data_IF_952283949048
#
_entry.id   IF_952283949048
#
_cell.length_a   1.000
_cell.length_b   1.000
_cell.length_c   1.000
_cell.angle_alpha   90.00
_cell.angle_beta   90.00
_cell.angle_gamma   90.00
#
_symmetry.space_group_name_H-M   'P 1'
#
loop_
_entity.id
_entity.type
_entity.pdbx_description
1 polymer ?
#
# COMPACT_ATOMS: atom_id res chain seq x y z
N UNK A 1 -16.10 -22.12 -0.65
CA UNK A 1 -14.63 -20.91 0.34
C UNK A 1 -15.22 -20.20 0.92
N UNK A 2 -13.80 -19.55 2.05
CA UNK A 2 -14.59 -18.73 2.61
C UNK A 2 -14.99 -17.26 1.91
N UNK A 3 -14.22 -16.74 0.72
CA UNK A 3 -15.24 -15.67 0.07
C UNK A 3 -16.91 -16.16 -0.17
N UNK A 4 -17.09 -17.11 -0.40
CA UNK A 4 -18.70 -17.40 -1.02
C UNK A 4 -19.23 -17.52 0.50
N UNK A 5 -19.12 -17.70 1.42
CA UNK A 5 -19.75 -17.67 2.83
C UNK A 5 -19.74 -16.68 2.80
N UNK A 6 -18.80 -15.52 3.13
CA UNK A 6 -19.00 -14.20 3.57
C UNK A 6 -20.04 -13.62 2.47
N UNK A 7 -19.76 -13.60 1.31
CA UNK A 7 -20.72 -13.25 0.38
C UNK A 7 -22.46 -13.58 0.77
N UNK A 8 -22.46 -14.64 1.33
CA UNK A 8 -24.14 -14.95 1.60
C UNK A 8 -24.63 -14.40 2.83
N UNK A 9 -23.50 -14.48 3.82
CA UNK A 9 -23.65 -13.69 5.12
C UNK A 9 -24.11 -12.02 5.30
N UNK A 10 -23.02 -11.61 4.21
CA UNK A 10 -23.14 -10.22 3.81
C UNK A 10 -24.46 -10.23 3.14
N UNK A 11 -25.31 -10.91 2.72
CA UNK A 11 -26.38 -10.99 1.07
C UNK A 11 -27.79 -11.01 2.60
N UNK A 12 -27.56 -11.50 3.53
CA UNK A 12 -28.55 -12.06 4.49
C UNK A 12 -28.21 -10.99 5.58
N UNK A 13 -27.32 -10.44 5.36
CA UNK A 13 -27.67 -9.38 6.98
C UNK A 13 -27.71 -7.56 6.19
N UNK A 14 -28.17 -7.57 4.68
CA UNK A 14 -28.27 -6.35 3.83
C UNK A 14 -27.31 -5.68 4.00
N UNK A 15 -26.17 -6.34 3.86
CA UNK A 15 -24.61 -5.51 3.81
C UNK A 15 -23.91 -5.76 2.24
N UNK A 16 -22.89 -4.43 2.07
CA UNK A 16 -22.32 -5.06 1.03
C UNK A 16 -20.97 -5.11 1.26
N UNK A 17 -20.87 -6.10 0.75
CA UNK A 17 -19.67 -6.85 0.71
C UNK A 17 -18.09 -6.34 -0.57
N UNK A 18 -17.23 -6.06 0.02
CA UNK A 18 -16.40 -5.93 -0.73
C UNK A 18 -15.09 -6.45 -0.01
N UNK A 19 -14.20 -6.95 -0.94
CA UNK A 19 -13.22 -8.35 -1.02
C UNK A 19 -11.54 -7.13 -1.76
N UNK A 20 -10.49 -7.42 -1.05
CA UNK A 20 -9.41 -7.56 -1.47
C UNK A 20 -8.07 -8.25 -1.27
N UNK A 21 -7.22 -8.39 -1.81
CA UNK A 21 -6.36 -9.11 -2.18
C UNK A 21 -4.58 -8.34 -1.99
N UNK A 22 -3.88 -8.69 -0.93
CA UNK A 22 -2.25 -8.30 -1.42
C UNK A 22 -2.06 -9.93 -1.40
N UNK A 23 -1.18 -10.17 -2.75
CA UNK A 23 -0.18 -11.34 -2.74
C UNK A 23 1.15 -10.73 -3.46
N UNK A 24 2.16 -12.32 -2.98
CA UNK A 24 3.87 -11.87 -3.88
C UNK A 24 3.12 -12.03 -5.36
N UNK A 25 2.00 -12.59 -5.92
CA UNK A 25 1.68 -12.87 -7.75
C UNK A 25 2.72 -14.12 -7.75
N UNK A 26 3.12 -14.71 -7.44
CA UNK A 26 3.75 -16.25 -7.78
C UNK A 26 2.99 -17.11 -8.39
N UNK A 27 2.23 -17.36 -7.39
CA UNK A 27 0.82 -18.72 -7.98
C UNK A 27 -0.41 -17.95 -8.74
N UNK A 28 -0.09 -17.07 -9.00
CA UNK A 28 -1.27 -16.35 -9.54
C UNK A 28 -1.54 -16.83 -11.12
N UNK A 29 -2.15 -17.80 -11.03
CA UNK A 29 -1.97 -18.30 -12.83
C UNK A 29 -3.32 -17.40 -13.33
N UNK A 30 -3.61 -18.13 -14.56
CA UNK A 30 -4.86 -17.36 -15.27
C UNK A 30 -5.93 -18.00 -14.13
N UNK A 31 -6.27 -19.49 -14.39
CA UNK A 31 -7.19 -20.02 -13.79
C UNK A 31 -7.48 -19.48 -11.75
N UNK A 32 -6.44 -19.16 -11.34
CA UNK A 32 -6.58 -18.94 -10.29
C UNK A 32 -7.22 -16.92 -10.27
N UNK A 33 -6.80 -16.39 -11.23
CA UNK A 33 -7.49 -14.95 -11.53
C UNK A 33 -8.70 -14.56 -11.95
N UNK A 34 -8.86 -15.90 -12.73
CA UNK A 34 -10.63 -16.07 -13.18
C UNK A 34 -10.97 -16.73 -12.13
N UNK A 35 -11.07 -17.26 -11.12
CA UNK A 35 -11.81 -17.73 -9.98
C UNK A 35 -11.55 -16.35 -8.83
N UNK A 36 -10.41 -15.74 -8.56
CA UNK A 36 -10.75 -14.43 -7.97
C UNK A 36 -11.93 -13.29 -8.74
N UNK A 37 -11.65 -13.06 -9.35
CA UNK A 37 -12.73 -12.23 -10.34
C UNK A 37 -14.35 -12.97 -10.28
N UNK A 38 -14.58 -13.96 -10.30
CA UNK A 38 -15.69 -14.81 -10.23
C UNK A 38 -15.92 -14.83 -8.26
N UNK A 39 -14.98 -14.87 -7.25
CA UNK A 39 -15.43 -14.12 -5.61
C UNK A 39 -15.96 -12.98 -5.99
N UNK A 40 -15.89 -12.21 -6.84
CA UNK A 40 -16.15 -10.40 -6.24
C UNK A 40 -14.79 -10.12 -6.12
N UNK A 41 -13.87 -10.66 -5.93
CA UNK A 41 -11.86 -9.39 -5.46
C UNK A 41 -12.36 -8.52 -6.58
N UNK A 42 -12.38 -7.62 -5.73
CA UNK A 42 -12.04 -5.99 -7.04
C UNK A 42 -10.91 -5.56 -7.11
N UNK A 43 -9.91 -5.80 -5.76
CA UNK A 43 -8.64 -5.39 -6.74
C UNK A 43 -7.79 -6.15 -5.64
N UNK A 44 -6.02 -6.49 -6.49
CA UNK A 44 -5.42 -7.19 -6.03
C UNK A 44 -3.69 -6.34 -5.68
N UNK A 45 -3.46 -6.14 -4.98
CA UNK A 45 -1.59 -5.74 -5.10
C UNK A 45 -1.29 -6.83 -4.98
N UNK A 46 -0.07 -6.30 -6.22
CA UNK A 46 1.42 -7.10 -6.24
C UNK A 46 2.56 -6.65 -5.99
N UNK A 47 3.32 -7.25 -5.93
CA UNK A 47 4.81 -6.77 -5.24
C UNK A 47 5.64 -6.65 -6.39
N UNK A 48 6.27 -5.79 -7.13
CA UNK A 48 7.54 -5.62 -7.38
C UNK A 48 8.46 -4.80 -7.40
N UNK A 49 9.21 -5.12 -7.08
CA UNK A 49 10.90 -4.02 -6.12
C UNK A 49 11.62 -3.80 -7.34
N UNK A 50 11.05 -3.18 -7.98
CA UNK A 50 12.27 -2.72 -9.33
C UNK A 50 12.17 -3.39 -10.71
N UNK A 51 13.30 -2.78 -11.36
CA UNK A 51 13.65 -3.73 -12.72
C UNK A 51 14.33 -5.41 -12.09
N UNK A 52 13.77 -6.75 -13.11
CA UNK A 52 13.82 -8.01 -12.79
C UNK A 52 15.45 -8.26 -12.51
N UNK A 53 16.35 -7.70 -12.64
CA UNK A 53 17.39 -8.12 -11.36
C UNK A 53 17.52 -7.38 -10.19
N UNK A 54 16.89 -6.62 -9.93
CA UNK A 54 16.75 -5.73 -8.29
C UNK A 54 15.75 -6.96 -7.55
N UNK A 55 14.82 -7.18 -8.11
CA UNK A 55 13.69 -7.63 -8.16
C UNK A 55 13.90 -9.03 -7.26
N UNK A 56 14.70 -9.50 -8.27
CA UNK A 56 14.89 -11.35 -8.28
C UNK A 56 16.31 -11.44 -7.02
N UNK A 57 17.44 -10.44 -7.06
CA UNK A 57 18.26 -10.66 -5.78
C UNK A 57 17.31 -10.24 -4.68
N UNK A 58 16.09 -9.40 -4.83
CA UNK A 58 15.33 -9.06 -2.76
C UNK A 58 14.31 -9.94 -2.82
N UNK A 59 13.79 -10.96 -3.89
CA UNK A 59 12.21 -11.56 -3.62
C UNK A 59 12.69 -12.80 -4.31
N UNK A 60 14.16 -13.44 -4.10
CA UNK A 60 13.93 -14.88 -4.63
C UNK A 60 13.47 -16.23 -4.01
N UNK A 61 13.15 -16.83 -4.81
CA UNK A 61 12.22 -18.47 -3.90
C UNK A 61 13.36 -18.61 -2.84
N UNK A 62 12.47 -19.32 -1.97
CA UNK A 62 13.38 -20.65 -0.80
C UNK A 62 14.79 -21.15 -1.51
N UNK A 63 14.67 -21.34 -2.81
CA UNK A 63 15.59 -22.37 -3.56
C UNK A 63 16.62 -21.42 -4.65
N UNK A 64 16.85 -19.95 -4.09
CA UNK A 64 17.30 -18.61 -4.73
C UNK A 64 17.15 -18.66 -6.11
N UNK A 65 16.19 -19.36 -7.12
CA UNK A 65 15.50 -18.78 -8.09
C UNK A 65 14.58 -17.48 -8.53
N UNK A 66 14.94 -17.13 -9.84
CA UNK A 66 14.05 -15.64 -9.55
C UNK A 66 12.68 -15.92 -9.71
N UNK A 67 11.99 -14.73 -9.65
CA UNK A 67 10.58 -14.62 -9.78
C UNK A 67 9.74 -13.76 -10.20
N UNK A 68 10.88 -12.96 -11.35
CA UNK A 68 10.35 -11.55 -11.36
C UNK A 68 9.23 -11.70 -12.54
N UNK A 69 9.58 -12.55 -14.01
CA UNK A 69 8.64 -12.90 -14.93
C UNK A 69 7.24 -13.70 -14.24
N UNK A 70 7.49 -14.46 -13.22
CA UNK A 70 6.45 -15.04 -12.94
C UNK A 70 5.08 -14.01 -12.00
N UNK A 71 5.92 -13.15 -11.60
CA UNK A 71 4.68 -11.85 -10.85
C UNK A 71 4.35 -11.03 -11.98
N UNK A 72 5.33 -10.68 -12.94
CA UNK A 72 4.57 -9.54 -14.06
C UNK A 72 3.39 -10.75 -14.89
N UNK A 73 3.78 -11.82 -15.17
CA UNK A 73 2.69 -12.69 -15.85
C UNK A 73 1.71 -12.54 -14.76
N UNK A 74 1.71 -12.59 -13.52
CA UNK A 74 0.50 -12.58 -12.69
C UNK A 74 0.08 -11.60 -12.75
N UNK A 75 1.02 -9.92 -12.62
CA UNK A 75 -0.26 -9.02 -12.98
C UNK A 75 -0.39 -8.52 -14.27
N UNK A 76 -0.31 -9.04 -15.35
CA UNK A 76 -1.35 -9.70 -16.70
C UNK A 76 -2.19 -10.31 -16.66
N UNK A 77 -2.26 -11.62 -15.91
CA UNK A 77 -3.26 -11.97 -15.60
C UNK A 77 -4.47 -11.69 -14.49
N UNK A 78 -4.28 -10.52 -13.90
CA UNK A 78 -4.95 -10.23 -12.91
C UNK A 78 -5.76 -8.89 -13.94
N UNK A 79 -5.30 -7.87 -14.50
CA UNK A 79 -5.95 -6.93 -15.30
C UNK A 79 -6.38 -8.04 -16.53
N UNK A 80 -6.42 -9.17 -17.44
CA UNK A 80 -6.93 -9.33 -18.14
C UNK A 80 -8.20 -9.77 -17.58
N UNK A 81 -8.86 -10.17 -16.36
CA UNK A 81 -9.85 -10.46 -15.68
C UNK A 81 -10.10 -9.17 -15.30
N UNK A 82 -10.20 -8.45 -15.39
CA UNK A 82 -10.85 -6.73 -15.13
C UNK A 82 -10.57 -6.99 -13.87
N UNK A 83 -10.01 -7.29 -13.08
CA UNK A 83 -9.21 -6.61 -11.73
C UNK A 83 -8.62 -5.43 -11.83
N UNK A 84 -9.11 -4.50 -10.81
CA UNK A 84 -7.83 -3.27 -10.98
C UNK A 84 -6.93 -3.77 -9.90
N UNK A 85 -5.15 -3.71 -10.32
CA UNK A 85 -4.25 -3.90 -10.16
C UNK A 85 -3.62 -2.41 -9.05
N UNK A 86 -3.15 -2.83 -7.82
CA UNK A 86 -1.86 -2.21 -7.46
C UNK A 86 -0.28 -2.98 -7.37
N UNK A 87 0.27 -2.25 -8.33
CA UNK A 87 1.92 -2.61 -8.17
C UNK A 87 2.59 -1.57 -6.96
N UNK A 88 2.62 -2.73 -6.03
CA UNK A 88 3.23 -2.07 -4.85
C UNK A 88 4.93 -2.32 -5.03
N UNK A 89 5.97 -0.93 -4.81
CA UNK A 89 7.19 -0.79 -5.06
C UNK A 89 7.58 -0.82 -3.48
N UNK A 90 8.40 -1.66 -2.84
CA UNK A 90 9.16 -1.32 -1.56
C UNK A 90 10.38 -0.76 -1.86
N UNK A 91 10.70 0.40 -2.22
CA UNK A 91 11.67 1.62 -2.36
C UNK A 91 12.74 1.50 -1.29
N UNK A 92 14.01 0.87 -1.26
CA UNK A 92 15.10 1.17 -0.77
C UNK A 92 16.45 1.01 -1.94
N UNK A 93 17.97 1.49 -1.10
CA UNK A 93 18.77 2.06 -1.66
C UNK A 93 19.28 1.14 -3.48
N UNK A 94 18.83 -0.10 -2.91
CA UNK A 94 19.31 -1.54 -4.12
C UNK A 94 18.29 -1.34 -5.30
N UNK A 95 17.04 -0.44 -5.00
CA UNK A 95 16.01 -0.60 -6.29
C UNK A 95 15.36 0.46 -6.66
N UNK A 96 15.65 1.56 -5.99
CA UNK A 96 15.17 2.98 -6.49
C UNK A 96 15.55 3.27 -7.57
N UNK A 97 16.19 3.38 -8.26
CA UNK A 97 17.03 3.53 -9.44
C UNK A 97 16.60 3.13 -10.71
N UNK A 98 16.37 1.70 -10.21
CA UNK A 98 15.27 0.92 -11.53
C UNK A 98 14.01 0.49 -11.21
N UNK A 99 12.90 1.79 -10.81
CA UNK A 99 11.64 1.65 -10.73
C UNK A 99 11.47 2.17 -12.29
N UNK A 100 11.82 2.97 -13.02
CA UNK A 100 11.62 3.41 -14.56
C UNK A 100 11.64 2.31 -15.32
N UNK A 101 12.71 1.24 -15.03
CA UNK A 101 12.49 0.06 -15.97
C UNK A 101 11.49 -1.19 -15.77
N UNK A 102 10.95 -0.79 -14.63
CA UNK A 102 9.78 -2.00 -14.17
C UNK A 102 8.63 -1.18 -14.79
N UNK A 103 8.69 -0.23 -14.70
CA UNK A 103 7.25 0.48 -15.47
C UNK A 103 7.00 0.75 -16.96
N UNK A 104 8.61 0.46 -17.35
CA UNK A 104 8.60 0.11 -18.77
C UNK A 104 7.98 -1.14 -19.21
N UNK A 105 8.78 -2.37 -18.14
CA UNK A 105 7.84 -3.45 -18.12
C UNK A 105 6.52 -3.94 -18.37
N UNK A 106 6.04 -3.25 -17.47
CA UNK A 106 4.14 -3.47 -17.27
C UNK A 106 4.07 -2.51 -18.23
N UNK A 107 4.43 -1.65 -18.91
CA UNK A 107 3.58 -0.76 -19.89
C UNK A 107 3.33 -2.23 -21.29
N UNK A 108 5.07 -2.75 -21.74
CA UNK A 108 5.25 -3.84 -22.66
C UNK A 108 4.29 -4.58 -22.36
N UNK A 109 4.11 -5.20 -21.16
CA UNK A 109 3.21 -6.21 -20.66
C UNK A 109 1.56 -6.16 -20.85
N UNK A 110 1.32 -4.85 -21.02
CA UNK A 110 0.14 -4.40 -21.24
C UNK A 110 -0.53 -3.90 -20.05
N UNK A 111 0.36 -4.00 -18.84
CA UNK A 111 -0.16 -3.46 -17.79
C UNK A 111 0.05 -1.71 -18.03
N UNK A 112 -1.26 -0.99 -17.89
CA UNK A 112 -1.61 0.20 -18.60
C UNK A 112 -2.52 0.76 -16.86
N UNK A 113 -1.60 2.33 -17.05
CA UNK A 113 -2.32 3.46 -16.45
C UNK A 113 -3.99 3.43 -16.06
N UNK A 114 -4.69 2.37 -17.23
CA UNK A 114 -5.95 2.42 -17.49
C UNK A 114 -6.45 0.71 -16.12
N UNK A 115 -5.83 -0.01 -16.23
CA UNK A 115 -5.89 -1.13 -15.24
C UNK A 115 -5.20 -1.26 -14.04
N UNK A 116 -3.95 -0.22 -13.66
CA UNK A 116 -3.02 -0.53 -12.52
C UNK A 116 -2.96 0.48 -12.04
N UNK A 117 -2.29 1.03 -10.59
CA UNK A 117 -1.75 1.99 -9.80
C UNK A 117 -0.62 1.75 -9.36
N UNK A 118 0.58 2.47 -9.29
CA UNK A 118 1.60 2.56 -8.89
C UNK A 118 2.02 2.83 -7.38
N UNK A 119 2.44 2.15 -6.49
CA UNK A 119 2.22 2.45 -5.14
C UNK A 119 3.53 1.95 -4.69
N UNK A 120 4.56 2.82 -4.90
CA UNK A 120 6.20 3.33 -4.36
C UNK A 120 5.86 3.77 -3.13
N UNK A 121 6.03 2.64 -1.98
CA UNK A 121 6.49 2.95 -0.47
C UNK A 121 8.09 3.10 0.03
N UNK A 122 8.35 3.83 0.96
CA UNK A 122 9.52 3.01 1.58
C UNK A 122 9.53 1.82 2.50
N UNK A 123 10.93 1.47 2.03
CA UNK A 123 10.76 -0.06 2.63
C UNK A 123 11.39 0.30 4.42
N UNK A 124 10.59 -0.53 4.93
CA UNK A 124 10.58 -0.33 6.62
C UNK A 124 11.29 -1.11 7.10
N UNK A 125 12.35 -1.61 8.24
CA UNK A 125 12.86 -2.79 8.79
C UNK A 125 11.90 -3.08 9.94
N UNK A 126 11.42 -4.12 10.08
CA UNK A 126 10.15 -3.78 11.34
C UNK A 126 11.16 -5.24 12.33
N UNK A 127 12.82 -5.17 11.97
CA UNK A 127 13.13 -6.20 12.92
C UNK A 127 13.27 -7.62 12.54
N UNK A 128 12.60 -8.02 11.48
CA UNK A 128 12.58 -8.93 10.52
C UNK A 128 13.23 -9.48 8.85
N UNK A 129 13.70 -7.98 8.66
CA UNK A 129 14.93 -7.94 7.56
C UNK A 129 16.19 -9.16 7.50
N UNK A 130 16.54 -9.72 6.88
CA UNK A 130 17.94 -10.08 6.67
C UNK A 130 18.95 -9.09 6.82
N UNK A 131 20.41 -9.49 7.52
CA UNK A 131 21.46 -9.03 8.03
C UNK A 131 21.77 -8.18 6.85
N UNK A 132 22.07 -6.71 7.00
CA UNK A 132 22.34 -5.84 5.95
C UNK A 132 21.71 -5.10 5.15
N UNK A 133 20.35 -5.83 4.83
CA UNK A 133 18.82 -4.75 4.62
C UNK A 133 18.39 -4.08 5.17
N UNK A 134 18.49 -3.91 6.78
CA UNK A 134 19.06 -2.33 7.49
C UNK A 134 19.63 -0.98 6.72
N UNK A 135 20.80 -1.34 6.11
CA UNK A 135 21.52 -0.23 5.71
C UNK A 135 21.08 -0.10 4.50
N UNK A 136 20.28 -0.78 3.17
CA UNK A 136 19.57 -0.55 2.26
C UNK A 136 18.29 0.11 2.63
N UNK A 137 17.96 0.42 4.01
CA UNK A 137 16.49 1.09 3.74
C UNK A 137 16.98 2.87 3.79
N UNK A 138 15.86 3.63 3.51
CA UNK A 138 16.45 4.89 3.62
C UNK A 138 15.26 5.56 4.84
N UNK A 139 16.26 6.72 5.47
CA UNK A 139 15.45 7.14 5.92
C UNK A 139 14.32 7.96 5.67
N UNK A 140 13.27 8.49 6.27
CA UNK A 140 11.74 8.98 5.67
C UNK A 140 12.08 10.19 4.79
N UNK A 141 13.52 11.37 5.52
CA UNK A 141 13.59 12.46 4.70
C UNK A 141 14.48 12.24 3.51
N UNK A 142 15.14 11.15 3.56
CA UNK A 142 15.90 10.82 2.05
C UNK A 142 15.43 10.24 0.76
N UNK A 143 13.73 8.96 1.68
CA UNK A 143 13.09 8.50 0.74
C UNK A 143 12.17 9.38 0.26
N UNK A 144 12.01 9.96 0.98
CA UNK A 144 11.08 11.54 0.12
C UNK A 144 11.81 12.16 -1.19
N UNK A 145 12.81 12.48 -0.87
CA UNK A 145 13.72 12.86 -2.14
C UNK A 145 13.62 12.03 -3.39
N UNK A 146 13.86 10.78 -2.84
CA UNK A 146 14.06 9.91 -3.98
C UNK A 146 12.54 9.77 -4.71
N UNK A 147 11.18 9.80 -4.05
CA UNK A 147 9.91 9.25 -4.36
C UNK A 147 9.44 10.81 -4.95
N UNK A 148 10.30 11.59 -5.25
CA UNK A 148 9.59 12.64 -6.08
C UNK A 148 10.46 12.16 -7.48
N UNK A 149 11.56 11.77 -7.43
CA UNK A 149 12.01 11.31 -8.86
C UNK A 149 10.86 10.14 -9.33
N UNK A 150 11.12 9.25 -8.43
CA UNK A 150 9.96 7.88 -8.55
C UNK A 150 8.47 8.45 -9.16
N UNK A 151 7.90 9.65 -8.55
CA UNK A 151 6.57 10.24 -9.16
C UNK A 151 6.37 10.62 -10.42
N UNK A 152 7.90 11.32 -10.56
CA UNK A 152 8.23 11.52 -12.15
C UNK A 152 8.08 10.69 -12.77
N UNK A 153 8.68 9.58 -12.88
CA UNK A 153 8.73 8.53 -13.62
C UNK A 153 7.32 7.79 -14.09
N UNK A 154 6.42 7.73 -12.71
CA UNK A 154 5.28 7.40 -12.60
C UNK A 154 4.05 8.23 -13.70
N UNK A 155 4.41 9.50 -13.91
CA UNK A 155 3.80 10.80 -14.06
C UNK A 155 3.97 10.68 -15.43
N UNK A 156 5.21 10.70 -15.79
CA UNK A 156 5.95 10.84 -17.25
C UNK A 156 5.26 9.15 -18.25
N UNK A 157 4.90 8.48 -17.54
CA UNK A 157 4.14 6.90 -18.41
C UNK A 157 2.61 7.35 -18.20
N UNK A 158 2.16 8.36 -17.44
CA UNK A 158 0.51 8.56 -17.10
C UNK A 158 -0.02 7.71 -16.07
N UNK A 159 0.70 7.24 -15.15
CA UNK A 159 0.20 6.31 -14.39
C UNK A 159 -0.64 7.62 -13.29
N UNK A 160 -1.72 7.60 -12.43
CA UNK A 160 -1.98 7.97 -11.13
C UNK A 160 -0.77 8.89 -10.23
N UNK A 161 -0.38 9.96 -9.79
CA UNK A 161 -0.28 10.72 -8.98
C UNK A 161 -0.66 10.36 -7.51
N UNK A 162 -0.18 10.30 -5.78
CA UNK A 162 -0.64 10.61 -4.91
C UNK A 162 -1.92 12.00 -4.76
N UNK A 163 -2.96 11.38 -4.20
CA UNK A 163 -3.84 12.69 -3.71
C UNK A 163 -3.41 13.53 -3.19
N UNK A 164 -3.17 15.21 -3.05
CA UNK A 164 -3.27 16.19 -2.29
C UNK A 164 -4.69 16.35 -1.46
N UNK A 165 -5.84 15.76 -2.07
CA UNK A 165 -6.76 16.22 -1.37
C UNK A 165 -6.86 15.92 0.25
N UNK A 166 -7.58 16.94 1.26
CA UNK A 166 -7.47 16.58 2.26
C UNK A 166 -8.86 14.99 2.91
N UNK A 167 -7.71 14.16 4.07
CA UNK A 167 -8.27 13.02 4.52
C UNK A 167 -9.01 13.05 5.71
N UNK A 168 -9.92 12.39 6.13
CA UNK A 168 -10.66 12.43 7.39
C UNK A 168 -9.46 11.38 8.33
N UNK A 169 -8.94 10.09 7.65
CA UNK A 169 -8.15 9.26 8.19
C UNK A 169 -6.77 9.30 8.07
N UNK A 170 -5.69 8.59 8.31
CA UNK A 170 -4.67 9.01 7.52
C UNK A 170 -4.30 6.89 7.14
N UNK A 171 -4.97 6.56 8.52
CA UNK A 171 -4.76 4.85 8.00
C UNK A 171 -5.90 4.37 8.47
N UNK A 172 -7.09 3.39 7.81
CA UNK A 172 -8.05 2.83 8.12
C UNK A 172 -8.05 2.10 9.55
N UNK A 173 -7.35 1.61 9.66
CA UNK A 173 -6.37 0.41 10.78
C UNK A 173 -6.57 1.92 12.20
N UNK A 174 -6.56 2.96 12.17
CA UNK A 174 -7.17 3.64 13.03
C UNK A 174 -8.08 3.82 13.25
N UNK A 175 -8.62 3.75 12.95
CA UNK A 175 -10.78 3.79 13.15
C UNK A 175 -11.33 2.64 13.85
N UNK A 176 -12.25 3.05 14.98
CA UNK A 176 -12.70 1.91 15.86
C UNK A 176 -13.51 1.10 14.84
N UNK A 177 -13.98 1.11 13.44
CA UNK A 177 -14.55 -0.03 12.85
C UNK A 177 -13.61 -0.85 12.04
N UNK A 178 -12.74 -0.67 12.11
CA UNK A 178 -11.51 -1.22 11.12
C UNK A 178 -10.37 -2.39 12.08
N UNK A 179 -10.43 -3.60 12.10
CA UNK A 179 -9.62 -4.19 13.21
C UNK A 179 -8.86 -5.30 11.88
N UNK A 180 -7.81 -5.76 12.10
CA UNK A 180 -6.85 -6.60 11.76
C UNK A 180 -6.95 -7.91 12.98
N UNK A 181 -7.67 -9.19 11.87
CA UNK A 181 -7.76 -10.39 12.52
C UNK A 181 -6.70 -11.18 12.38
N UNK A 182 -6.12 -11.69 13.07
CA UNK A 182 -5.25 -12.86 12.98
C UNK A 182 -5.95 -14.20 12.88
N UNK A 183 -4.87 -15.39 12.50
CA UNK A 183 -5.28 -16.61 12.66
C UNK A 183 -5.70 -17.09 13.56
N UNK A 184 -5.24 -16.95 15.13
CA UNK A 184 -5.56 -17.50 15.93
C UNK A 184 -6.24 -16.49 16.38
N UNK A 185 -7.52 -15.44 16.12
CA UNK A 185 -8.20 -14.79 16.79
C UNK A 185 -7.97 -13.65 17.36
N UNK A 186 -6.51 -13.30 17.65
CA UNK A 186 -6.03 -12.09 17.96
C UNK A 186 -6.25 -10.84 16.94
N UNK A 187 -6.93 -9.83 17.77
CA UNK A 187 -6.94 -8.43 17.02
C UNK A 187 -5.42 -7.82 17.47
N UNK A 188 -5.33 -7.28 15.81
CA UNK A 188 -4.04 -6.62 16.08
C UNK A 188 -3.95 -5.46 15.68
N UNK A 189 -2.83 -4.26 15.39
CA UNK A 189 -2.78 -2.87 15.00
C UNK A 189 -2.94 -2.84 13.22
N UNK A 190 -1.88 -3.80 12.76
CA UNK A 190 -1.96 -3.95 11.21
C UNK A 190 -0.97 -5.13 11.11
N UNK A 191 -0.69 -5.00 9.46
CA UNK A 191 -0.51 -6.58 9.28
C UNK A 191 1.43 -6.04 9.81
N UNK A 192 1.97 -5.57 10.24
CA UNK A 192 3.41 -5.18 10.70
C UNK A 192 3.31 -4.97 12.14
N UNK A 193 2.11 -5.12 12.61
CA UNK A 193 2.22 -5.42 14.43
C UNK A 193 2.24 -6.48 15.09
N UNK A 194 2.90 -6.97 16.03
CA UNK A 194 2.75 -8.27 16.34
C UNK A 194 2.25 -7.66 17.85
N UNK A 195 1.76 -6.62 18.19
CA UNK A 195 1.33 -6.21 19.56
C UNK A 195 -0.49 -7.12 19.23
N UNK A 196 -1.15 -7.40 20.61
CA UNK A 196 -2.03 -7.41 20.84
C UNK A 196 -3.51 -6.64 21.17
N UNK A 197 -3.97 -6.22 20.60
CA UNK A 197 -5.01 -5.24 20.94
C UNK A 197 -6.15 -5.60 21.90
N UNK A 198 -6.86 -6.89 21.29
CA UNK A 198 -7.80 -7.59 21.47
C UNK A 198 -8.01 -8.86 21.05
N UNK A 199 -9.03 -9.66 21.27
CA UNK A 199 -9.07 -11.20 21.29
C UNK A 199 -10.69 -11.28 20.71
N UNK A 200 -11.19 -11.89 19.31
CA UNK A 200 -11.92 -12.17 19.26
C UNK A 200 -12.46 -14.07 19.08
N UNK A 201 -13.51 -13.75 20.27
CA UNK A 201 -13.86 -14.97 20.78
C UNK A 201 -14.85 -15.72 19.95
N UNK A 202 -15.41 -17.01 20.22
CA UNK A 202 -16.09 -18.19 19.01
C UNK A 202 -17.39 -17.55 18.50
N UNK A 203 -17.50 -16.59 19.50
CA UNK A 203 -19.47 -16.57 19.07
C UNK A 203 -19.09 -15.12 18.41
N UNK A 204 -17.72 -14.23 17.98
CA UNK A 204 -17.70 -13.34 17.04
C UNK A 204 -17.46 -11.79 17.75
N UNK A 205 -17.47 -11.70 19.06
CA UNK A 205 -17.16 -11.10 20.19
C UNK A 205 -15.79 -10.30 20.42
N UNK A 206 -15.56 -9.28 20.85
CA UNK A 206 -14.29 -8.94 21.19
C UNK A 206 -14.50 -8.74 22.42
N UNK A 207 -12.52 -9.67 22.85
CA UNK A 207 -12.61 -9.85 24.48
C UNK A 207 -11.65 -9.13 24.30
N UNK A 208 -10.60 -8.65 26.00
CA UNK A 208 -9.37 -8.66 26.44
C UNK A 208 -8.70 -7.55 25.78
N UNK A 209 -9.47 -6.35 26.00
CA UNK A 209 -8.86 -5.26 25.36
C UNK A 209 -7.90 -4.56 26.02
N UNK A 210 -6.56 -4.06 25.69
CA UNK A 210 -5.35 -3.79 25.85
C UNK A 210 -5.57 -2.01 25.89
N UNK A 211 -5.17 -1.79 26.86
CA UNK A 211 -4.86 -0.26 26.69
C UNK A 211 -3.90 0.47 25.56
N UNK A 212 -3.44 -0.39 24.62
CA UNK A 212 -3.03 0.44 23.75
C UNK A 212 -4.24 0.41 22.67
N UNK A 213 -5.02 -1.00 22.43
CA UNK A 213 -6.78 -0.68 21.58
C UNK A 213 -6.82 0.69 21.90
N UNK A 214 -7.25 1.25 23.28
CA UNK A 214 -8.10 2.64 23.35
C UNK A 214 -7.51 3.82 22.93
N UNK A 215 -5.64 3.58 22.90
CA UNK A 215 -5.17 4.84 22.79
C UNK A 215 -4.69 4.98 21.22
N UNK A 216 -4.81 3.71 20.37
CA UNK A 216 -4.83 3.71 18.52
C UNK A 216 -6.23 4.30 18.26
N UNK A 217 -7.35 4.26 19.01
CA UNK A 217 -8.49 3.81 18.11
C UNK A 217 -9.31 5.43 18.94
N UNK A 218 -8.49 5.61 19.94
CA UNK A 218 -8.91 7.22 20.20
C UNK A 218 -8.16 8.34 19.75
N UNK A 219 -7.04 7.91 19.15
CA UNK A 219 -5.75 9.11 18.78
C UNK A 219 -6.64 10.28 17.82
N UNK A 220 -6.27 11.26 18.32
CA UNK A 220 -6.11 12.51 17.84
C UNK A 220 -4.94 13.82 17.40
N UNK A 221 -4.79 13.31 16.19
CA UNK A 221 -3.27 13.95 15.73
C UNK A 221 -3.50 15.35 16.25
N UNK A 222 -4.12 16.56 16.11
CA UNK A 222 -4.30 17.89 16.42
C UNK A 222 -4.35 17.81 17.87
N UNK A 223 -4.28 16.91 18.69
CA UNK A 223 -3.99 16.77 20.46
C UNK A 223 -2.04 16.72 20.79
N UNK A 224 -1.53 16.61 19.45
CA UNK A 224 -0.18 16.41 19.46
C UNK A 224 0.14 17.95 19.25
N UNK A 225 1.11 19.13 19.83
CA UNK A 225 1.40 20.52 19.38
C UNK A 225 2.14 20.63 18.21
N UNK A 226 2.96 19.89 17.69
CA UNK A 226 3.88 19.67 16.41
C UNK A 226 2.81 18.74 15.32
N UNK A 227 2.09 18.48 15.39
CA UNK A 227 1.14 17.95 14.09
C UNK A 227 -0.17 19.20 13.82
N UNK A 228 -0.57 19.79 15.01
CA UNK A 228 -1.61 20.80 15.03
C UNK A 228 -0.89 22.73 14.22
N UNK A 229 0.69 22.47 14.60
CA UNK A 229 1.21 23.33 13.95
C UNK A 229 1.86 23.38 12.30
N UNK A 230 1.75 21.86 11.97
CA UNK A 230 1.88 21.54 10.80
C UNK A 230 0.97 21.72 9.72
N UNK A 231 1.65 22.42 8.49
CA UNK A 231 0.36 22.72 7.21
C UNK A 231 0.23 21.30 6.45
N UNK A 232 0.92 20.66 6.37
CA UNK A 232 0.17 18.85 5.84
C UNK A 232 -0.62 18.18 6.64
N UNK A 233 -0.96 18.48 8.09
CA UNK A 233 -2.06 17.70 8.49
C UNK A 233 -2.98 17.73 7.99
N UNK A 234 -3.57 18.61 7.09
CA UNK A 234 -5.20 17.55 6.50
C UNK A 234 -4.92 16.83 5.13
N UNK A 235 -3.79 16.41 5.27
CA UNK A 235 -3.33 15.29 4.05
C UNK A 235 -2.61 14.45 4.86
N UNK A 236 -2.42 14.29 5.99
CA UNK A 236 -1.99 13.30 7.13
C UNK A 236 -2.49 12.92 7.66
N UNK A 237 -3.12 13.43 9.12
CA UNK A 237 -3.81 13.10 9.67
C UNK A 237 -3.13 12.66 10.74
N UNK A 238 -1.62 12.96 10.97
CA UNK A 238 -0.82 12.65 11.87
C UNK A 238 0.17 11.61 11.87
N UNK A 239 0.52 10.75 10.30
CA UNK A 239 1.07 9.82 10.00
C UNK A 239 0.64 8.67 10.73
N UNK A 240 1.50 7.59 10.36
CA UNK A 240 1.42 6.33 10.37
C UNK A 240 1.48 5.61 12.32
N UNK A 241 0.17 5.58 12.87
CA UNK A 241 -0.27 4.80 14.38
C UNK A 241 1.24 4.25 14.57
N UNK A 242 1.37 3.02 13.94
CA UNK A 242 1.65 1.93 14.36
C UNK A 242 3.82 2.60 14.58
N UNK A 243 4.32 2.86 13.64
CA UNK A 243 5.54 3.66 13.60
C UNK A 243 5.90 4.36 15.08
N UNK A 244 4.65 5.26 15.23
CA UNK A 244 4.63 6.04 16.41
C UNK A 244 4.46 5.03 17.77
N UNK A 245 3.97 3.94 18.22
CA UNK A 245 3.80 2.99 19.02
C UNK A 245 5.52 2.36 19.13
N UNK A 246 5.97 2.36 18.04
CA UNK A 246 7.30 1.62 17.97
C UNK A 246 8.55 2.74 18.10
N UNK A 247 8.00 3.66 18.40
CA UNK A 247 8.95 4.78 18.71
C UNK A 247 10.07 5.14 17.15
N UNK A 248 9.30 4.74 16.38
CA UNK A 248 9.80 5.08 14.92
C UNK A 248 9.07 6.32 14.55
N UNK A 249 9.94 6.86 13.50
CA UNK A 249 9.46 8.16 12.97
C UNK A 249 7.85 8.29 12.17
N UNK A 250 6.95 8.62 12.44
CA UNK A 250 5.10 8.31 12.09
C UNK A 250 4.87 9.06 11.22
N UNK A 251 5.79 10.26 10.66
CA UNK A 251 5.28 11.26 9.61
C UNK A 251 5.60 10.99 8.16
N UNK A 252 4.08 11.15 7.59
CA UNK A 252 4.05 10.39 6.26
C UNK A 252 5.29 11.65 5.70
N UNK A 253 5.98 10.74 4.21
CA UNK A 253 7.22 11.05 3.59
C UNK A 253 6.96 12.45 3.18
N UNK A 254 5.83 12.54 2.25
CA UNK A 254 5.31 13.94 1.36
C UNK A 254 5.44 15.67 2.49
N UNK A 255 5.55 15.66 4.06
CA UNK A 255 5.67 16.49 4.65
C UNK A 255 7.43 16.96 4.49
N UNK A 256 8.17 16.03 3.83
CA UNK A 256 9.50 16.52 3.24
C UNK A 256 9.75 17.49 2.06
N UNK A 257 8.36 17.06 0.94
CA UNK A 257 8.45 17.04 0.01
C UNK A 257 7.57 18.25 -1.28
N UNK A 258 6.50 18.23 0.17
CA UNK A 258 5.02 18.95 -0.08
C UNK A 258 5.04 20.13 -1.04
N UNK A 259 6.21 20.63 -1.49
CA UNK A 259 6.30 21.64 -2.36
C UNK A 259 6.32 21.25 -4.00
N UNK A 260 7.36 20.24 -3.72
CA UNK A 260 8.10 19.24 -5.22
C UNK A 260 6.01 18.66 -5.52
N UNK A 261 5.55 18.05 -4.37
CA UNK A 261 4.31 17.56 -4.63
C UNK A 261 3.52 18.27 -5.24
N UNK A 262 3.03 19.39 -4.64
CA UNK A 262 2.37 20.35 -5.31
C UNK A 262 2.71 20.85 -6.85
N UNK A 263 3.93 20.84 -7.05
CA UNK A 263 4.69 21.03 -8.15
C UNK A 263 4.19 19.94 -9.28
N UNK A 264 4.88 18.93 -9.10
CA UNK A 264 4.71 17.59 -10.14
C UNK A 264 2.82 17.62 -10.06
N UNK A 265 2.31 17.55 -9.25
CA UNK A 265 0.56 18.03 -9.39
C UNK A 265 -0.42 18.79 -9.96
N UNK A 266 0.61 19.49 -9.92
CA UNK A 266 0.10 21.49 -10.96
C UNK A 266 -0.57 20.59 -12.32
N UNK A 267 -1.78 21.02 -13.08
CA UNK A 267 -1.94 20.55 -14.25
C UNK A 267 -0.60 21.32 -15.08
N UNK A 268 0.15 20.97 -15.63
CA UNK A 268 1.25 20.89 -16.26
C UNK A 268 0.36 22.50 -17.52
N UNK A 269 0.93 23.47 -16.99
CA UNK A 269 -0.29 24.75 -17.67
C UNK A 269 -0.08 25.26 -19.08
N UNK A 270 -0.52 23.99 -20.12
CA UNK A 270 -0.83 24.13 -21.10
C UNK A 270 -2.15 23.71 -22.02
N UNK A 271 -3.12 23.95 -21.67
CA UNK A 271 -4.49 24.73 -21.40
C UNK A 271 -5.32 25.53 -21.09
N UNK A 272 -5.08 26.56 -21.14
CA UNK A 272 -6.10 27.59 -20.97
C UNK A 272 -6.60 27.81 -22.45
N UNK A 273 -7.20 26.98 -23.24
CA UNK A 273 -7.85 27.15 -24.24
C UNK A 273 -9.05 27.99 -24.56
N UNK A 274 -9.29 29.28 -23.92
CA UNK A 274 -10.44 29.41 -24.12
C UNK A 274 -11.58 29.03 -25.02
N UNK A 275 -12.38 28.18 -24.15
CA UNK A 275 -13.98 28.22 -25.05
C UNK A 275 -15.11 29.16 -24.47
N UNK A 276 -14.36 30.70 -24.86
CA UNK A 276 -15.75 30.96 -24.75
C UNK A 276 -16.82 30.42 -25.78
N UNK A 277 -17.93 30.18 -25.55
CA UNK A 277 -19.57 30.65 -26.55
C UNK A 277 -20.53 30.04 -25.40
#
# INVERSE_FOLDING_TARGET
TLSERLTREAAGADCRLTQCLTSNGYLLTPDLATELARLGIGNVQITLDGSRATHDRLRPLASGRSTYDRVLEACVNVVRVGIELMVRVNVNRVNAETVGSLLDDLLEAGVTPKCAVIHAVRTIDHGTCAAGMADACFTNAQFARVWIDILREVAQRGFGLPSLAPIACNCPFDLQQTVMIGRDGSIRHCSSSDGLLARLDGDGTESEHTPLFDRIKSRRPDDDPACRACSYLPMCMGGCAYLREIGQEPCNPERYVLGELVALSAPITGFLQTHQT
#
